data_IF_382280557689
#
_entry.id   IF_382280557689
#
_cell.length_a   1.000
_cell.length_b   1.000
_cell.length_c   1.000
_cell.angle_alpha   90.00
_cell.angle_beta   90.00
_cell.angle_gamma   90.00
#
_symmetry.space_group_name_H-M   'P 1'
#
loop_
_entity.id
_entity.type
_entity.pdbx_description
1 polymer ?
#
# COMPACT_ATOMS: atom_id res chain seq x y z
N UNK A 1 -11.94 10.29 14.71
CA UNK A 1 -12.54 8.96 14.75
C UNK A 1 -11.73 7.81 14.89
N UNK A 2 -12.15 7.29 14.86
CA UNK A 2 -11.80 5.35 14.93
C UNK A 2 -11.23 5.19 13.69
N UNK A 3 -9.99 4.46 13.76
CA UNK A 3 -9.58 3.90 12.49
C UNK A 3 -9.20 2.58 12.76
N UNK A 4 -8.82 1.30 11.82
CA UNK A 4 -8.97 0.22 12.11
C UNK A 4 -8.10 -0.46 11.12
N UNK A 5 -7.51 -1.33 11.57
CA UNK A 5 -6.23 -1.93 10.99
C UNK A 5 -6.17 -3.46 11.51
N UNK A 6 -5.74 -4.07 9.96
CA UNK A 6 -5.75 -5.89 10.54
C UNK A 6 -3.79 -5.83 10.73
N UNK A 7 -4.11 -6.47 12.12
CA UNK A 7 -2.56 -6.67 12.38
C UNK A 7 -2.38 -8.33 13.15
N UNK A 8 -1.12 -8.37 12.94
CA UNK A 8 -0.54 -9.67 13.23
C UNK A 8 0.60 -9.63 13.94
N UNK A 9 0.99 -10.12 15.49
CA UNK A 9 2.22 -10.52 16.06
C UNK A 9 2.36 -11.92 16.09
N UNK A 10 4.02 -12.23 15.30
CA UNK A 10 4.21 -13.30 15.78
C UNK A 10 5.77 -13.43 16.33
N UNK A 11 5.97 -14.23 16.88
CA UNK A 11 6.98 -15.04 17.43
C UNK A 11 7.60 -16.00 16.92
N UNK A 12 8.62 -16.24 16.88
CA UNK A 12 9.63 -17.56 16.25
C UNK A 12 10.60 -17.65 17.23
N UNK A 13 10.58 -18.60 18.16
CA UNK A 13 11.44 -19.06 19.18
C UNK A 13 12.32 -20.06 18.37
N UNK A 14 13.58 -20.16 18.20
CA UNK A 14 14.43 -21.22 17.34
C UNK A 14 14.82 -22.42 18.49
N UNK A 15 15.71 -23.40 18.19
CA UNK A 15 16.21 -24.58 19.31
C UNK A 15 16.85 -23.71 20.34
N UNK A 16 17.60 -22.62 19.81
CA UNK A 16 19.08 -22.23 20.50
C UNK A 16 18.45 -21.18 21.62
N UNK A 17 16.66 -20.75 21.81
CA UNK A 17 15.86 -19.75 22.40
C UNK A 17 16.13 -18.64 22.19
N UNK A 18 16.60 -17.96 20.62
CA UNK A 18 16.40 -16.62 20.06
C UNK A 18 15.49 -16.85 19.37
N UNK A 19 14.71 -15.31 20.44
CA UNK A 19 13.47 -14.96 19.10
C UNK A 19 13.44 -14.18 18.30
N UNK A 20 12.94 -14.43 16.76
CA UNK A 20 12.28 -13.62 16.12
C UNK A 20 10.94 -12.97 16.18
N UNK A 21 10.79 -11.33 16.05
CA UNK A 21 9.58 -10.83 16.20
C UNK A 21 9.23 -10.07 14.71
N UNK A 22 8.08 -10.42 14.47
CA UNK A 22 7.42 -9.96 13.25
C UNK A 22 6.11 -9.39 13.78
N UNK A 23 5.91 -8.11 12.42
CA UNK A 23 4.68 -7.38 12.63
C UNK A 23 3.94 -7.78 10.84
N UNK A 24 2.63 -7.97 11.01
CA UNK A 24 1.79 -8.21 9.79
C UNK A 24 1.00 -6.91 9.98
N UNK A 25 1.09 -5.79 9.06
CA UNK A 25 0.27 -5.22 8.54
C UNK A 25 -0.36 -4.77 7.93
N UNK A 26 -1.97 -4.40 7.43
CA UNK A 26 -2.41 -3.85 6.44
C UNK A 26 -2.76 -2.90 6.40
N UNK A 27 -2.41 -1.87 5.67
CA UNK A 27 -2.58 -0.70 5.28
C UNK A 27 -3.67 -0.21 4.19
N UNK A 28 -4.68 0.36 4.78
CA UNK A 28 -5.93 0.57 2.93
C UNK A 28 -5.79 1.97 2.91
N UNK A 29 -5.53 2.01 1.46
CA UNK A 29 -4.94 3.54 0.91
C UNK A 29 -5.88 3.69 -0.68
N UNK A 30 -6.59 4.60 -0.92
CA UNK A 30 -6.85 5.20 -2.52
C UNK A 30 -5.59 5.34 -3.36
N UNK A 31 -5.70 4.96 -4.69
CA UNK A 31 -4.77 5.51 -5.89
C UNK A 31 -5.97 5.52 -7.06
N UNK A 32 -5.25 6.27 -7.48
CA UNK A 32 -5.81 6.76 -8.79
C UNK A 32 -4.67 6.91 -10.03
N UNK A 33 -4.71 6.00 -11.19
CA UNK A 33 -4.36 5.90 -11.97
C UNK A 33 -3.98 6.97 -12.84
N UNK A 34 -2.36 7.14 -12.70
CA UNK A 34 -1.86 8.53 -13.65
C UNK A 34 -2.32 8.83 -14.85
N UNK A 35 -1.89 7.27 -15.94
CA UNK A 35 -2.40 7.35 -17.42
C UNK A 35 -3.95 7.79 -18.02
N UNK A 36 -4.61 7.19 -16.39
CA UNK A 36 -5.81 7.66 -16.94
C UNK A 36 -6.38 8.70 -16.23
N UNK A 37 -5.84 10.05 -15.50
CA UNK A 37 -5.73 11.22 -15.12
C UNK A 37 -5.50 11.99 -16.61
N UNK A 38 -4.12 11.97 -17.06
CA UNK A 38 -4.07 12.04 -18.13
C UNK A 38 -4.97 12.37 -19.19
N UNK A 39 -5.22 10.83 -19.75
CA UNK A 39 -6.74 10.71 -20.40
C UNK A 39 -8.01 11.66 -20.09
N UNK A 40 -8.33 11.70 -19.09
CA UNK A 40 -9.23 12.23 -18.68
C UNK A 40 -8.66 13.72 -18.99
N UNK A 41 -7.85 14.76 -18.60
CA UNK A 41 -7.82 15.82 -18.59
C UNK A 41 -7.78 16.09 -20.03
N UNK A 42 -7.20 15.31 -20.99
CA UNK A 42 -6.85 15.50 -22.61
C UNK A 42 -8.62 15.56 -22.96
N UNK A 43 -9.13 14.55 -23.00
CA UNK A 43 -10.65 14.24 -23.12
C UNK A 43 -11.71 15.64 -22.45
N UNK A 44 -11.27 16.00 -21.67
CA UNK A 44 -11.84 17.07 -20.97
C UNK A 44 -11.48 18.67 -21.42
N UNK A 45 -10.04 18.71 -21.75
CA UNK A 45 -9.68 19.88 -22.41
C UNK A 45 -9.95 20.12 -23.82
N UNK A 46 -9.94 18.93 -24.52
CA UNK A 46 -10.00 18.53 -26.10
C UNK A 46 -11.23 18.37 -26.95
N UNK A 47 -12.25 17.54 -25.86
CA UNK A 47 -12.87 17.03 -26.16
C UNK A 47 -14.50 16.96 -25.85
N UNK A 48 -14.45 18.39 -25.19
CA UNK A 48 -15.52 18.41 -24.12
C UNK A 48 -16.29 17.48 -23.34
N UNK A 49 -15.56 16.58 -22.93
CA UNK A 49 -15.82 15.49 -22.14
C UNK A 49 -16.00 15.56 -20.62
N UNK A 50 -17.19 14.87 -20.01
CA UNK A 50 -17.11 14.99 -18.38
C UNK A 50 -16.33 13.57 -18.58
N UNK A 51 -15.22 13.55 -17.73
CA UNK A 51 -13.96 12.32 -17.55
C UNK A 51 -13.56 13.01 -16.09
N UNK A 52 -13.40 11.38 -15.36
CA UNK A 52 -12.45 11.24 -14.21
C UNK A 52 -11.64 10.24 -15.09
N UNK A 53 -10.37 10.14 -13.77
CA UNK A 53 -9.63 9.16 -13.51
C UNK A 53 -10.05 8.16 -12.75
N UNK A 54 -9.87 7.06 -13.26
CA UNK A 54 -10.24 5.66 -11.99
C UNK A 54 -9.62 5.48 -10.88
N UNK A 55 -10.21 5.71 -9.81
CA UNK A 55 -9.41 5.08 -8.87
C UNK A 55 -9.93 4.04 -7.70
N UNK A 56 -9.51 3.63 -7.06
CA UNK A 56 -9.93 2.22 -6.40
C UNK A 56 -9.27 2.47 -4.44
N UNK A 57 -9.78 1.56 -3.54
CA UNK A 57 -9.41 1.03 -3.34
C UNK A 57 -7.73 -0.05 -2.95
N UNK A 58 -7.31 0.30 -2.29
CA UNK A 58 -5.80 -0.19 -2.32
C UNK A 58 -5.03 -0.81 -1.24
N UNK A 59 -4.17 -2.03 -1.05
CA UNK A 59 -3.97 -2.41 0.28
C UNK A 59 -2.71 -2.63 0.16
N UNK A 60 -1.65 -2.15 1.00
CA UNK A 60 -0.50 -2.39 1.25
C UNK A 60 -0.68 -3.73 2.71
N UNK A 61 0.17 -4.30 2.30
CA UNK A 61 0.61 -5.85 3.02
C UNK A 61 2.03 -5.94 3.62
N UNK A 62 1.80 -5.29 4.69
CA UNK A 62 3.79 -5.09 5.12
C UNK A 62 3.81 -6.08 6.09
N UNK A 63 5.34 -6.56 5.98
CA UNK A 63 5.56 -7.79 6.98
C UNK A 63 6.76 -7.34 7.23
N UNK A 64 7.10 -7.39 8.70
CA UNK A 64 8.51 -6.62 9.16
C UNK A 64 9.19 -8.22 10.37
N UNK A 65 10.32 -8.07 9.79
CA UNK A 65 11.33 -8.93 11.10
C UNK A 65 12.02 -7.42 11.49
N UNK A 66 12.00 -7.30 13.54
CA UNK A 66 12.10 -6.03 14.12
C UNK A 66 13.29 -7.27 15.02
N UNK A 67 14.37 -5.78 15.30
CA UNK A 67 14.83 -6.34 17.23
C UNK A 67 14.17 -5.26 18.06
N UNK A 68 14.50 -4.01 17.99
CA UNK A 68 13.44 -2.65 18.82
C UNK A 68 12.10 -3.08 18.14
N UNK A 69 11.46 -2.46 19.35
CA UNK A 69 10.14 -2.53 19.47
C UNK A 69 9.53 -1.39 18.24
N UNK A 70 8.84 -1.63 17.03
CA UNK A 70 8.46 -0.53 16.24
C UNK A 70 6.51 -0.58 16.61
N UNK A 71 5.88 0.06 16.90
CA UNK A 71 4.85 0.30 17.15
C UNK A 71 3.90 0.43 16.11
N UNK A 72 2.73 0.38 15.92
CA UNK A 72 1.53 0.17 15.31
C UNK A 72 1.49 1.47 14.76
N UNK A 73 1.59 2.46 15.38
CA UNK A 73 1.12 3.43 15.28
C UNK A 73 2.19 4.31 14.76
N UNK A 74 3.43 3.67 14.41
CA UNK A 74 4.54 4.30 13.35
C UNK A 74 5.09 3.83 12.43
N UNK A 75 4.80 2.62 11.97
CA UNK A 75 4.08 1.86 10.89
C UNK A 75 2.80 2.35 10.19
N UNK A 76 2.16 2.90 10.69
CA UNK A 76 0.85 3.57 9.80
C UNK A 76 1.60 5.09 9.89
N UNK A 77 2.17 5.72 10.50
CA UNK A 77 2.68 7.01 10.12
C UNK A 77 3.69 6.73 9.09
N UNK A 78 4.25 5.72 8.90
CA UNK A 78 5.40 5.37 7.90
C UNK A 78 4.45 5.22 6.60
N UNK A 79 3.75 4.60 6.48
CA UNK A 79 2.50 4.23 5.36
C UNK A 79 2.17 5.26 4.78
N UNK A 80 1.15 6.45 5.96
CA UNK A 80 0.69 7.63 5.39
C UNK A 80 1.76 8.65 4.77
N UNK A 81 2.68 8.91 5.40
CA UNK A 81 3.61 9.64 4.97
C UNK A 81 3.94 9.20 3.05
N UNK A 82 4.28 7.47 3.14
CA UNK A 82 4.33 7.01 2.22
C UNK A 82 3.08 7.32 0.64
N UNK A 83 2.44 7.17 1.60
CA UNK A 83 1.00 7.05 0.23
C UNK A 83 -0.30 8.18 0.12
N UNK A 84 0.21 9.28 1.26
CA UNK A 84 -0.74 10.22 2.05
C UNK A 84 -2.25 10.05 1.22
N UNK A 85 -2.91 8.79 1.20
CA UNK A 85 -4.45 8.53 0.50
C UNK A 85 -4.71 7.80 1.79
N UNK A 86 -4.65 7.72 2.31
CA UNK A 86 -5.22 6.90 3.72
C UNK A 86 -6.71 6.80 3.57
N UNK A 87 -7.46 5.34 3.60
CA UNK A 87 -8.72 5.56 3.55
C UNK A 87 -9.50 5.59 4.57
N UNK A 88 -10.61 6.93 4.86
CA UNK A 88 -11.20 6.93 6.28
C UNK A 88 -12.75 6.07 6.74
N UNK A 89 -12.78 6.02 7.41
CA UNK A 89 -13.72 5.02 7.95
C UNK A 89 -15.37 6.37 7.88
N UNK A 90 -15.23 7.39 8.52
CA UNK A 90 -16.04 8.50 8.71
C UNK A 90 -16.16 9.52 7.82
N UNK A 91 -16.71 10.28 7.15
CA UNK A 91 -16.48 11.53 6.32
C UNK A 91 -17.39 12.34 6.23
N UNK A 92 -16.97 13.64 6.17
CA UNK A 92 -18.56 14.82 5.95
C UNK A 92 -18.24 14.92 4.64
N UNK A 93 -18.74 15.98 4.24
CA UNK A 93 -19.59 16.46 2.50
C UNK A 93 -17.93 17.18 2.35
N UNK A 94 -17.46 17.68 2.74
CA UNK A 94 -16.34 18.99 3.51
C UNK A 94 -15.22 17.75 2.90
N UNK A 95 -14.69 16.99 3.78
CA UNK A 95 -13.93 15.96 3.93
C UNK A 95 -13.65 15.16 2.94
N UNK A 96 -14.66 14.56 1.74
CA UNK A 96 -14.88 13.88 0.61
C UNK A 96 -14.91 14.96 -0.61
N UNK A 97 -14.35 15.93 -0.60
CA UNK A 97 -14.09 17.07 -1.43
C UNK A 97 -12.48 17.08 -1.22
N UNK A 98 -12.16 17.30 -0.06
CA UNK A 98 -10.61 17.20 0.17
C UNK A 98 -9.94 16.44 -0.02
N UNK A 99 -10.38 14.94 0.01
CA UNK A 99 -9.88 13.51 -0.33
C UNK A 99 -9.88 13.73 -1.95
N UNK A 100 -10.80 13.89 -2.80
CA UNK A 100 -10.98 14.30 -4.02
C UNK A 100 -9.52 14.85 -4.90
N UNK A 101 -9.43 15.93 -4.14
CA UNK A 101 -8.17 16.73 -4.39
C UNK A 101 -7.03 16.59 -3.83
N UNK A 102 -6.90 15.52 -2.63
CA UNK A 102 -5.73 14.90 -1.85
C UNK A 102 -5.38 13.83 -2.74
N UNK A 103 -6.47 12.90 -3.29
CA UNK A 103 -6.30 11.59 -4.10
C UNK A 103 -5.74 12.12 -5.86
N UNK A 104 -6.25 12.89 -6.74
CA UNK A 104 -5.37 13.61 -7.53
C UNK A 104 -4.20 14.27 -7.23
N UNK A 105 -3.51 14.83 -6.02
CA UNK A 105 -2.59 15.15 -5.83
C UNK A 105 -1.55 14.04 -5.84
N UNK A 106 -1.94 13.20 -5.64
CA UNK A 106 -0.64 11.94 -4.90
C UNK A 106 -1.07 10.32 -5.91
N UNK A 107 -1.08 10.98 -7.44
CA UNK A 107 -1.76 9.64 -8.01
C UNK A 107 -0.11 8.61 -8.07
N UNK A 108 -0.73 7.38 -8.45
CA UNK A 108 0.36 6.36 -8.41
C UNK A 108 0.21 5.01 -8.79
N UNK A 109 0.90 4.31 -9.51
CA UNK A 109 1.01 3.02 -9.88
C UNK A 109 1.12 2.23 -8.60
N UNK A 110 0.74 0.73 -8.76
CA UNK A 110 0.96 -0.57 -7.61
C UNK A 110 2.76 -0.17 -7.46
N UNK A 111 3.42 0.02 -8.38
CA UNK A 111 4.88 -0.26 -8.43
C UNK A 111 5.19 1.05 -7.80
N UNK A 112 4.89 2.01 -7.76
CA UNK A 112 5.31 2.95 -7.01
C UNK A 112 5.08 3.36 -5.32
N UNK A 113 3.89 2.91 -5.49
CA UNK A 113 3.10 2.43 -4.08
C UNK A 113 4.66 1.54 -3.37
N UNK A 114 4.61 0.25 -3.97
CA UNK A 114 5.28 -0.38 -3.53
C UNK A 114 6.85 0.24 -3.50
N UNK A 115 7.49 0.86 -3.91
CA UNK A 115 8.81 1.69 -3.90
C UNK A 115 8.74 2.50 -2.98
N UNK A 116 7.80 3.50 -2.86
CA UNK A 116 7.44 4.75 -1.17
C UNK A 116 7.67 3.74 0.03
N UNK A 117 7.10 2.68 -0.23
CA UNK A 117 7.17 1.86 1.44
C UNK A 117 8.46 1.17 1.48
N UNK A 118 8.99 0.77 0.39
CA UNK A 118 10.30 0.47 0.87
C UNK A 118 11.47 1.54 0.71
N UNK A 119 11.78 2.25 0.60
CA UNK A 119 12.25 3.70 1.12
C UNK A 119 11.91 4.24 2.50
N UNK A 120 10.47 3.95 3.19
CA UNK A 120 10.42 4.31 4.43
C UNK A 120 10.88 3.27 5.53
N UNK A 121 10.33 1.74 4.82
CA UNK A 121 11.13 0.83 6.00
C UNK A 121 12.75 0.52 5.83
N UNK A 122 13.40 0.48 4.74
CA UNK A 122 15.19 0.59 4.04
C UNK A 122 15.38 1.28 5.44
N UNK A 123 15.25 2.71 5.77
CA UNK A 123 15.42 3.73 6.93
C UNK A 123 15.52 3.18 8.05
N UNK A 124 14.58 2.75 8.34
CA UNK A 124 14.69 1.74 9.96
C UNK A 124 15.35 1.23 10.10
N UNK A 125 16.77 1.43 11.09
CA UNK A 125 17.40 0.53 11.96
C UNK A 125 16.88 -0.82 12.34
N UNK A 126 15.77 -0.57 12.78
CA UNK A 126 14.77 -1.21 13.94
C UNK A 126 14.53 -2.53 12.91
N UNK A 127 14.18 -1.83 11.92
CA UNK A 127 13.34 -3.26 10.99
C UNK A 127 14.73 -3.98 10.33
N UNK A 128 14.87 -5.23 10.22
CA UNK A 128 15.98 -6.17 9.96
C UNK A 128 15.98 -6.96 8.46
N UNK A 129 14.59 -7.11 8.43
CA UNK A 129 13.74 -7.89 7.34
C UNK A 129 12.13 -7.36 6.38
N UNK A 130 12.11 -7.53 5.79
CA UNK A 130 10.48 -6.91 5.28
C UNK A 130 10.13 -7.36 3.65
N UNK A 131 8.80 -7.94 3.88
CA UNK A 131 7.65 -7.68 2.60
C UNK A 131 7.12 -6.62 2.70
N UNK A 132 7.28 -5.85 1.24
CA UNK A 132 5.66 -5.31 1.12
C UNK A 132 4.99 -6.12 -0.27
N UNK A 133 3.74 -5.91 0.00
CA UNK A 133 2.99 -6.42 -1.30
C UNK A 133 1.68 -5.18 -1.39
N UNK A 134 1.88 -4.78 -2.04
CA UNK A 134 0.55 -3.30 -2.59
C UNK A 134 -0.21 -4.44 -3.90
N UNK A 135 -2.06 -4.11 -3.68
CA UNK A 135 -2.65 -4.36 -4.68
C UNK A 135 -3.58 -3.58 -4.65
N UNK A 136 -3.85 -2.86 -6.08
CA UNK A 136 -4.50 -2.19 -6.22
C UNK A 136 -5.84 -2.63 -6.46
N UNK A 137 -6.79 -2.86 -6.33
CA UNK A 137 -7.53 -3.33 -6.66
C UNK A 137 -9.27 -2.49 -7.94
N UNK A 138 -8.18 -2.96 -8.84
CA UNK A 138 -8.14 -1.85 -10.40
C UNK A 138 -10.33 -2.17 -10.37
N UNK A 139 -10.78 -0.53 -10.79
CA UNK A 139 -11.80 -0.63 -11.20
C UNK A 139 -11.98 -0.52 -12.80
N UNK A 140 -10.91 -0.47 -13.57
CA UNK A 140 -11.16 -0.80 -14.95
C UNK A 140 -11.14 -2.11 -15.46
N UNK A 141 -10.40 -2.96 -15.00
CA UNK A 141 -10.36 -4.29 -15.12
C UNK A 141 -10.82 -5.27 -14.10
N UNK A 142 -11.52 -6.88 -14.17
CA UNK A 142 -11.76 -7.44 -13.27
C UNK A 142 -10.58 -8.58 -12.76
N UNK A 143 -9.17 -7.95 -12.58
CA UNK A 143 -8.23 -8.19 -12.26
C UNK A 143 -7.46 -7.30 -11.19
N UNK A 144 -7.13 -7.57 -10.27
CA UNK A 144 -6.00 -6.67 -9.17
C UNK A 144 -4.35 -6.01 -10.14
N UNK A 145 -3.76 -5.11 -9.96
CA UNK A 145 -2.77 -4.79 -9.67
C UNK A 145 -1.76 -5.33 -8.64
N UNK A 146 -0.57 -6.19 -8.70
CA UNK A 146 0.04 -6.29 -7.85
C UNK A 146 1.17 -6.28 -7.69
N UNK A 147 1.98 -5.48 -6.75
CA UNK A 147 3.55 -5.46 -6.86
C UNK A 147 4.19 -5.69 -5.82
N UNK A 148 5.05 -6.49 -5.55
CA UNK A 148 5.87 -7.40 -4.15
C UNK A 148 7.45 -6.73 -4.19
N UNK A 149 7.62 -6.09 -2.89
CA UNK A 149 9.25 -5.59 -2.90
C UNK A 149 9.67 -6.32 -1.74
N UNK A 150 10.79 -6.29 -1.93
CA UNK A 150 11.18 -7.18 -0.41
C UNK A 150 12.27 -6.23 -0.09
N UNK A 151 13.17 -6.80 1.29
CA UNK A 151 14.47 -5.96 1.68
C UNK A 151 15.47 -6.71 1.19
N UNK A 152 16.65 -6.27 0.70
CA UNK A 152 18.03 -7.24 0.10
C UNK A 152 18.13 -8.20 1.14
N UNK A 153 18.53 -9.10 0.40
CA UNK A 153 18.88 -10.56 1.27
C UNK A 153 17.47 -11.31 2.09
N UNK A 154 16.27 -10.85 1.54
CA UNK A 154 14.91 -10.85 2.72
C UNK A 154 15.11 -12.78 2.92
N UNK A 155 14.52 -12.86 3.77
CA UNK A 155 14.17 -14.20 4.39
C UNK A 155 12.53 -14.98 3.50
N UNK A 156 12.06 -13.39 3.48
CA UNK A 156 10.74 -13.38 3.16
C UNK A 156 10.66 -13.97 1.60
N UNK A 157 9.22 -14.56 1.64
CA UNK A 157 9.15 -15.19 0.26
C UNK A 157 8.24 -14.62 -0.43
N UNK A 158 9.00 -14.29 -1.98
CA UNK A 158 8.39 -13.39 -2.46
C UNK A 158 7.06 -13.76 -3.39
N UNK A 159 6.52 -14.74 -3.28
CA UNK A 159 5.27 -15.83 -3.41
C UNK A 159 3.97 -14.83 -2.87
N UNK A 160 2.88 -14.53 -3.94
CA UNK A 160 2.02 -13.45 -3.33
C UNK A 160 1.01 -14.69 -2.86
N UNK A 161 0.54 -14.68 -1.97
CA UNK A 161 -0.74 -15.41 -1.36
C UNK A 161 -1.68 -16.00 -2.25
N UNK A 162 -1.86 -16.96 -1.75
CA UNK A 162 -3.15 -17.61 -3.13
C UNK A 162 -4.17 -17.16 -3.45
N UNK A 163 -4.87 -16.16 -2.45
CA UNK A 163 -6.12 -15.66 -1.97
C UNK A 163 -5.84 -14.32 -3.27
N UNK A 164 -4.71 -13.98 -3.30
CA UNK A 164 -4.40 -12.78 -4.24
C UNK A 164 -4.26 -13.66 -6.55
N UNK A 165 -4.10 -14.44 -6.23
CA UNK A 165 -4.20 -15.49 -7.60
C UNK A 165 -4.69 -15.01 -8.56
N UNK A 166 -5.61 -15.41 -8.06
CA UNK A 166 -7.02 -15.55 -9.15
C UNK A 166 -7.31 -13.38 -9.79
N UNK A 167 -5.90 -12.66 -9.46
CA UNK A 167 -6.37 -11.00 -9.48
C UNK A 167 -5.16 -11.16 -9.96
N UNK A 168 -4.25 -11.76 -10.62
CA UNK A 168 -2.91 -11.24 -11.06
C UNK A 168 -2.79 -11.03 -12.68
N UNK A 169 -2.18 -10.14 -12.79
CA UNK A 169 -1.18 -9.75 -14.16
C UNK A 169 0.31 -9.62 -13.31
N UNK A 170 0.74 -10.50 -13.42
CA UNK A 170 2.86 -10.70 -13.23
C UNK A 170 3.17 -9.28 -14.26
N UNK A 171 3.73 -8.43 -13.12
CA UNK A 171 4.48 -7.40 -13.62
C UNK A 171 5.59 -6.86 -13.14
N UNK A 172 6.78 -8.06 -13.95
CA UNK A 172 8.13 -8.28 -13.45
C UNK A 172 8.99 -7.25 -13.79
#
# INVERSE_FOLDING_TARGET
GYQYYNVTLEGDLNKQGVMKKFIHFDFVYSSACPCSYELAEYARKYRNKATVSHSQRSVARISIEFDKMVWIEELQEMCDRALNTETQVVVKREDEMAFAELNGSYLKFVEDAARLLYEQLVEDKRVKDFRVICSHQESLHSHDAVSVILAPNSKFCADVPHELWSSLIHIS
#
